data_IF_825442411240
#
_entry.id   IF_825442411240
#
_cell.length_a   1.000
_cell.length_b   1.000
_cell.length_c   1.000
_cell.angle_alpha   90.00
_cell.angle_beta   90.00
_cell.angle_gamma   90.00
#
_symmetry.space_group_name_H-M   'P 1'
#
loop_
_entity.id
_entity.type
_entity.pdbx_description
1 polymer ?
#
# COMPACT_ATOMS: atom_id res chain seq x y z
N UNK A 1 25.82 -12.82 56.62
CA UNK A 1 24.21 -13.12 55.87
C UNK A 1 24.48 -12.19 54.62
N UNK A 2 25.22 -12.20 53.71
CA UNK A 2 24.40 -11.13 52.17
C UNK A 2 23.73 -12.31 51.07
N UNK A 3 23.01 -13.45 51.58
CA UNK A 3 22.41 -13.95 50.03
C UNK A 3 21.52 -13.50 49.51
N UNK A 4 20.24 -13.16 50.75
CA UNK A 4 19.11 -13.40 50.35
C UNK A 4 18.76 -11.95 49.70
N UNK A 5 19.33 -10.68 49.92
CA UNK A 5 19.24 -9.57 48.80
C UNK A 5 19.38 -9.87 47.50
N UNK A 6 20.22 -10.32 47.19
CA UNK A 6 20.25 -10.44 45.40
C UNK A 6 19.68 -11.46 44.76
N UNK A 7 19.18 -12.67 45.66
CA UNK A 7 17.71 -13.37 45.09
C UNK A 7 16.51 -12.84 45.30
N UNK A 8 16.18 -11.81 46.27
CA UNK A 8 15.22 -11.26 45.85
C UNK A 8 14.82 -10.17 45.03
N UNK A 9 16.09 -9.23 44.78
CA UNK A 9 16.30 -8.07 44.13
C UNK A 9 15.64 -8.93 42.41
N UNK A 10 16.80 -10.02 42.42
CA UNK A 10 16.68 -11.09 41.11
C UNK A 10 15.02 -11.31 40.73
N UNK A 11 14.52 -11.82 41.52
CA UNK A 11 13.13 -11.95 41.78
C UNK A 11 12.19 -10.89 41.23
N UNK A 12 12.43 -9.75 41.53
CA UNK A 12 11.93 -8.52 41.45
C UNK A 12 12.42 -7.99 40.04
N UNK A 13 13.09 -8.04 39.55
CA UNK A 13 13.36 -7.81 37.81
C UNK A 13 12.79 -9.06 37.62
N UNK A 14 12.92 -10.15 37.42
CA UNK A 14 12.16 -11.55 36.86
C UNK A 14 11.17 -10.82 36.92
N UNK A 15 10.08 -10.64 37.81
CA UNK A 15 8.39 -10.09 37.94
C UNK A 15 8.24 -8.99 37.17
N UNK A 16 9.38 -7.95 37.03
CA UNK A 16 8.86 -6.89 36.43
C UNK A 16 9.24 -7.29 34.78
N UNK A 17 9.86 -8.18 34.23
CA UNK A 17 10.40 -7.93 33.06
C UNK A 17 8.97 -8.70 32.16
N UNK A 18 8.57 -9.69 33.37
CA UNK A 18 7.57 -10.70 32.47
C UNK A 18 6.35 -9.88 32.83
N UNK A 19 5.69 -8.80 33.60
CA UNK A 19 4.99 -8.17 33.62
C UNK A 19 4.67 -7.10 32.52
N UNK A 20 6.20 -6.58 31.70
CA UNK A 20 6.53 -5.66 30.82
C UNK A 20 6.17 -6.40 29.51
N UNK A 21 6.46 -7.74 29.43
CA UNK A 21 6.18 -8.45 28.57
C UNK A 21 4.72 -9.00 28.33
N UNK A 22 3.85 -9.55 29.51
CA UNK A 22 2.83 -9.52 29.32
C UNK A 22 1.74 -8.69 29.10
N UNK A 23 2.28 -7.29 29.55
CA UNK A 23 1.51 -5.94 28.84
C UNK A 23 1.72 -5.95 27.27
N UNK A 24 3.05 -5.87 26.82
CA UNK A 24 3.44 -5.84 25.74
C UNK A 24 2.64 -7.02 25.01
N UNK A 25 2.23 -8.12 24.87
CA UNK A 25 1.65 -9.29 24.28
C UNK A 25 0.34 -8.75 24.21
N UNK A 26 -0.44 -8.61 25.79
CA UNK A 26 -1.52 -8.01 25.80
C UNK A 26 -2.26 -6.78 24.82
N UNK A 27 -0.98 -5.88 24.92
CA UNK A 27 -1.67 -4.86 23.72
C UNK A 27 -1.17 -5.14 22.04
N UNK A 28 -0.75 -6.06 21.99
CA UNK A 28 -0.28 -6.73 20.88
C UNK A 28 -1.94 -7.61 19.70
N UNK A 29 -1.93 -7.88 20.97
CA UNK A 29 -3.48 -8.93 20.71
C UNK A 29 -4.60 -8.16 20.91
N UNK A 30 -4.91 -7.39 21.78
CA UNK A 30 -6.09 -6.36 21.28
C UNK A 30 -5.96 -5.42 19.95
N UNK A 31 -4.69 -4.92 20.04
CA UNK A 31 -4.93 -4.24 18.54
C UNK A 31 -4.83 -5.17 17.52
N UNK A 32 -4.17 -5.99 17.44
CA UNK A 32 -4.68 -7.45 16.62
C UNK A 32 -6.51 -7.44 16.16
N UNK A 33 -6.99 -7.61 17.35
CA UNK A 33 -8.00 -8.12 17.47
C UNK A 33 -9.20 -6.64 17.15
N UNK A 34 -8.93 -5.95 17.41
CA UNK A 34 -9.87 -4.43 16.96
C UNK A 34 -9.40 -3.88 15.23
N UNK A 35 -8.33 -4.32 14.65
CA UNK A 35 -7.98 -4.19 13.10
C UNK A 35 -9.29 -5.55 12.38
N UNK A 36 -9.72 -6.12 12.97
CA UNK A 36 -10.49 -7.27 12.48
C UNK A 36 -11.86 -6.66 11.90
N UNK A 37 -12.63 -5.21 12.86
CA UNK A 37 -13.57 -4.69 12.91
C UNK A 37 -13.29 -3.64 11.30
N UNK A 38 -12.40 -3.03 11.02
CA UNK A 38 -12.44 -2.11 10.11
C UNK A 38 -12.64 -2.45 8.87
N UNK A 39 -13.32 -1.50 7.87
CA UNK A 39 -13.56 -1.60 6.70
C UNK A 39 -12.42 -2.20 5.81
N UNK A 40 -12.71 -3.50 4.71
CA UNK A 40 -11.61 -3.22 4.25
C UNK A 40 -11.33 -1.94 2.73
N UNK A 41 -9.63 -1.85 2.22
CA UNK A 41 -9.57 -0.59 1.59
C UNK A 41 -9.22 -0.91 0.35
N UNK A 42 -9.90 -0.26 -0.69
CA UNK A 42 -9.15 -0.67 -2.18
C UNK A 42 -8.54 0.26 -2.56
N UNK A 43 -7.08 0.13 -2.41
CA UNK A 43 -5.96 1.16 -3.13
C UNK A 43 -5.57 1.23 -4.60
N UNK A 44 -6.12 2.15 -5.37
CA UNK A 44 -5.95 2.32 -6.76
C UNK A 44 -4.88 3.53 -6.92
N UNK A 45 -3.60 2.65 -7.02
CA UNK A 45 -2.62 3.33 -7.53
C UNK A 45 -2.12 3.55 -8.87
N UNK A 46 -2.71 4.16 -9.57
CA UNK A 46 -1.77 3.96 -11.46
C UNK A 46 -2.31 5.70 -12.07
N UNK A 47 -1.57 5.83 -13.28
CA UNK A 47 -2.00 7.02 -14.42
C UNK A 47 -3.61 7.63 -14.68
N UNK A 48 -3.79 8.12 -15.55
CA UNK A 48 -4.42 8.75 -15.80
C UNK A 48 -6.11 8.31 -15.92
N UNK A 49 -5.82 6.63 -16.00
CA UNK A 49 -6.83 5.95 -16.67
C UNK A 49 -7.60 5.87 -15.15
N UNK A 50 -7.09 5.79 -14.07
CA UNK A 50 -7.51 5.79 -12.28
C UNK A 50 -7.60 7.12 -12.24
N UNK A 51 -6.92 8.18 -12.63
CA UNK A 51 -7.67 9.67 -12.50
C UNK A 51 -9.15 9.99 -12.72
N UNK A 52 -9.07 9.51 -14.29
CA UNK A 52 -10.14 9.71 -14.88
C UNK A 52 -11.58 9.08 -14.51
N UNK A 53 -10.87 8.01 -14.24
CA UNK A 53 -12.21 6.55 -13.78
C UNK A 53 -12.81 7.94 -12.14
N UNK A 54 -12.46 8.36 -11.37
CA UNK A 54 -12.85 8.90 -10.76
C UNK A 54 -14.09 10.30 -10.95
N UNK A 55 -14.08 10.53 -12.40
CA UNK A 55 -15.06 11.58 -12.57
C UNK A 55 -16.21 10.70 -12.56
N UNK A 56 -17.63 11.68 -12.53
CA UNK A 56 -19.10 11.22 -12.38
C UNK A 56 -19.46 11.54 -13.60
N UNK A 57 -19.26 12.54 -14.44
CA UNK A 57 -20.09 13.20 -15.25
C UNK A 57 -19.45 12.13 -16.87
N UNK A 58 -18.65 11.20 -16.95
CA UNK A 58 -18.09 10.03 -17.55
C UNK A 58 -18.97 8.52 -16.78
N UNK A 59 -19.17 8.68 -15.93
CA UNK A 59 -20.10 7.02 -14.88
C UNK A 59 -18.26 6.32 -14.95
N UNK A 60 -17.29 7.15 -14.22
CA UNK A 60 -16.18 6.56 -14.02
C UNK A 60 -15.73 5.26 -13.38
N UNK A 61 -15.25 4.56 -13.95
CA UNK A 61 -14.93 3.07 -13.28
C UNK A 61 -14.80 3.32 -11.63
N UNK A 62 -13.88 4.30 -11.14
CA UNK A 62 -14.05 3.88 -9.81
C UNK A 62 -15.08 4.32 -9.35
N UNK A 63 -15.55 5.73 -9.88
CA UNK A 63 -17.13 6.04 -9.54
C UNK A 63 -17.93 5.16 -9.13
N UNK A 64 -18.31 4.38 -9.93
CA UNK A 64 -19.22 3.32 -10.45
C UNK A 64 -18.74 2.15 -9.11
N UNK A 65 -17.83 1.99 -8.93
CA UNK A 65 -16.94 0.90 -7.63
C UNK A 65 -17.71 1.79 -6.59
N UNK A 66 -17.05 2.93 -6.30
CA UNK A 66 -17.53 3.38 -5.06
C UNK A 66 -18.91 3.62 -4.43
N UNK A 67 -19.78 3.65 -5.47
CA UNK A 67 -20.97 3.39 -5.64
C UNK A 67 -21.79 2.33 -5.24
N UNK A 68 -21.36 1.28 -5.97
CA UNK A 68 -21.62 -0.16 -5.36
C UNK A 68 -20.98 -0.71 -4.05
N UNK A 69 -19.97 -0.36 -3.86
CA UNK A 69 -19.20 -0.28 -2.65
C UNK A 69 -19.45 0.46 -1.07
N UNK A 70 -20.03 1.27 -1.74
CA UNK A 70 -20.53 2.38 -0.44
C UNK A 70 -20.39 1.92 0.89
N UNK A 71 -21.13 0.93 1.64
CA UNK A 71 -21.40 0.35 2.85
C UNK A 71 -20.45 -0.60 3.17
N UNK A 72 -19.65 -1.19 2.30
CA UNK A 72 -18.40 -2.29 2.70
C UNK A 72 -17.29 -1.94 2.49
N UNK A 73 -16.69 -1.36 1.81
CA UNK A 73 -14.89 -1.02 1.68
C UNK A 73 -14.97 0.37 1.66
N UNK A 74 -13.79 0.67 1.67
CA UNK A 74 -13.20 2.38 2.09
C UNK A 74 -12.56 2.21 -0.04
N UNK A 75 -12.78 2.97 -0.56
CA UNK A 75 -11.98 3.27 -1.67
C UNK A 75 -11.41 4.65 -1.74
N UNK A 76 -9.73 4.04 -2.17
CA UNK A 76 -8.47 4.76 -1.76
C UNK A 76 -7.98 4.85 -3.29
N UNK A 77 -7.88 6.25 -3.72
CA UNK A 77 -7.48 6.77 -5.06
C UNK A 77 -6.55 7.62 -5.11
N UNK A 78 -5.47 7.20 -6.06
CA UNK A 78 -4.08 7.99 -6.03
C UNK A 78 -3.44 7.54 -7.53
N UNK A 79 -4.65 8.38 -8.45
CA UNK A 79 -4.37 7.89 -10.06
C UNK A 79 -3.72 9.34 -10.15
N UNK A 80 -2.49 9.40 -10.71
CA UNK A 80 -1.62 10.46 -11.24
C UNK A 80 -1.67 10.35 -12.98
N UNK A 81 -2.26 11.11 -13.95
CA UNK A 81 -2.20 11.35 -15.04
C UNK A 81 -0.73 11.62 -15.95
N UNK A 82 -0.33 10.87 -16.88
CA UNK A 82 0.81 10.74 -17.18
C UNK A 82 2.28 10.41 -16.38
N UNK A 83 1.88 9.45 -15.61
CA UNK A 83 3.03 8.37 -15.07
C UNK A 83 3.09 7.06 -15.82
N UNK A 84 4.21 7.05 -16.22
CA UNK A 84 4.99 5.79 -16.51
C UNK A 84 5.78 5.04 -14.96
N UNK A 85 6.04 3.82 -15.12
CA UNK A 85 6.83 3.24 -14.14
C UNK A 85 7.38 3.57 -13.24
N UNK A 86 8.57 4.57 -14.25
CA UNK A 86 10.01 5.17 -13.62
C UNK A 86 9.22 6.38 -12.90
N UNK A 87 8.54 7.26 -13.07
CA UNK A 87 8.18 8.21 -12.25
C UNK A 87 7.10 7.68 -11.10
N UNK A 88 6.61 6.59 -11.75
CA UNK A 88 5.29 5.91 -10.47
C UNK A 88 6.41 5.24 -9.34
N UNK A 89 7.35 4.75 -9.60
CA UNK A 89 8.39 3.92 -8.51
C UNK A 89 9.36 4.91 -7.80
N UNK A 90 9.89 6.26 -8.30
CA UNK A 90 10.45 6.80 -7.74
C UNK A 90 10.02 7.97 -6.64
N UNK A 91 8.28 8.60 -6.97
CA UNK A 91 7.48 9.49 -6.60
C UNK A 91 6.64 8.91 -6.01
N UNK A 92 5.91 7.77 -6.09
CA UNK A 92 4.45 7.52 -5.60
C UNK A 92 4.40 6.52 -5.01
N UNK A 93 5.48 5.35 -5.18
CA UNK A 93 5.84 4.30 -4.49
C UNK A 93 6.27 4.50 -2.86
N UNK A 94 7.16 5.37 -2.41
CA UNK A 94 7.78 6.10 -1.09
C UNK A 94 6.56 7.01 -0.41
N UNK A 95 5.64 7.49 -1.34
CA UNK A 95 4.60 8.09 -0.82
C UNK A 95 3.50 6.89 -0.09
N UNK A 96 3.04 5.99 -0.98
CA UNK A 96 2.37 5.08 -0.20
C UNK A 96 2.84 4.18 0.60
N UNK A 97 4.11 3.88 0.38
CA UNK A 97 4.89 3.32 1.93
C UNK A 97 4.56 3.84 3.12
N UNK A 98 4.95 5.51 2.98
CA UNK A 98 4.88 6.25 4.07
C UNK A 98 3.35 6.57 4.59
N UNK A 99 2.04 6.26 3.83
CA UNK A 99 0.71 6.29 4.05
C UNK A 99 0.54 5.45 4.71
N UNK A 100 0.80 4.06 4.25
CA UNK A 100 0.29 3.22 5.10
C UNK A 100 1.05 2.73 6.53
N UNK A 101 2.59 3.23 6.36
CA UNK A 101 3.49 2.99 7.66
C UNK A 101 3.22 3.81 8.74
N UNK A 102 2.37 4.99 8.35
CA UNK A 102 2.12 6.04 9.70
C UNK A 102 -0.07 5.55 9.50
N UNK A 103 -0.21 5.11 9.11
CA UNK A 103 -2.23 4.08 9.21
C UNK A 103 -2.56 6.03 8.86
N UNK A 104 -2.22 6.00 7.60
CA UNK A 104 -3.02 7.02 7.00
C UNK A 104 -4.49 6.86 6.74
N UNK A 105 -4.60 5.29 6.61
CA UNK A 105 -5.74 4.24 6.58
C UNK A 105 -5.19 2.79 6.61
N UNK A 106 -6.75 2.61 6.96
CA UNK A 106 -6.29 0.75 6.97
C UNK A 106 -5.41 0.02 6.41
N UNK A 107 -4.63 -0.73 6.62
CA UNK A 107 -3.77 -1.26 6.09
C UNK A 107 -4.80 -2.18 4.74
N UNK A 108 -4.32 -1.67 3.39
CA UNK A 108 -5.54 -2.45 2.25
C UNK A 108 -5.62 -4.13 1.77
N UNK A 109 -6.62 -4.56 1.59
CA UNK A 109 -6.81 -5.67 1.17
C UNK A 109 -6.68 -5.72 -0.28
N UNK A 110 -6.42 -4.40 -1.30
CA UNK A 110 -6.11 -4.84 -2.38
C UNK A 110 -5.36 -3.70 -2.71
N UNK A 111 -3.93 -3.51 -3.57
CA UNK A 111 -3.78 -2.70 -4.21
C UNK A 111 -3.64 -3.10 -5.70
N UNK A 112 -3.92 -1.65 -6.30
CA UNK A 112 -3.51 -2.32 -8.10
C UNK A 112 -2.60 -1.82 -8.43
N UNK A 113 -2.27 -2.35 -9.27
CA UNK A 113 -0.98 -1.52 -10.62
C UNK A 113 -1.41 -2.15 -11.88
N UNK A 114 -1.70 -1.17 -12.65
CA UNK A 114 -2.26 -0.43 -13.77
C UNK A 114 -1.60 0.33 -14.77
N UNK A 115 -0.34 0.26 -15.25
CA UNK A 115 0.50 1.11 -15.59
C UNK A 115 1.08 0.20 -16.53
N UNK A 116 2.04 1.19 -17.77
CA UNK A 116 2.46 0.74 -18.77
C UNK A 116 1.74 1.37 -19.97
N UNK A 117 0.33 1.86 -20.25
CA UNK A 117 0.37 3.00 -21.34
C UNK A 117 1.00 4.08 -21.70
N UNK A 118 1.63 4.73 -20.27
CA UNK A 118 2.53 5.74 -21.16
C UNK A 118 3.65 5.43 -21.47
N UNK A 119 4.38 3.73 -20.60
CA UNK A 119 5.58 3.48 -20.81
C UNK A 119 5.64 3.06 -22.61
N UNK A 120 4.77 2.80 -23.08
CA UNK A 120 4.21 1.94 -24.45
C UNK A 120 4.58 3.52 -25.42
N UNK A 121 4.55 4.59 -24.76
CA UNK A 121 4.84 5.66 -26.01
C UNK A 121 6.12 5.52 -26.78
N UNK A 122 5.90 5.92 -28.43
CA UNK A 122 6.56 6.14 -28.76
C UNK A 122 8.26 6.91 -28.53
N UNK A 123 9.35 6.88 -28.37
CA UNK A 123 10.73 7.33 -28.53
C UNK A 123 10.95 8.19 -28.95
N UNK A 124 9.95 8.53 -30.22
CA UNK A 124 10.34 9.69 -31.90
C UNK A 124 8.73 10.26 -31.19
N UNK A 125 8.02 10.11 -30.88
CA UNK A 125 6.02 10.40 -30.47
C UNK A 125 6.49 12.26 -30.17
N UNK A 126 5.08 12.44 -29.88
CA UNK A 126 4.91 13.52 -29.29
C UNK A 126 5.35 13.29 -27.36
N UNK A 127 4.86 12.30 -27.17
CA UNK A 127 4.75 12.04 -25.52
C UNK A 127 6.07 11.45 -25.24
N UNK A 128 7.03 11.29 -26.15
CA UNK A 128 8.60 10.84 -26.24
C UNK A 128 9.21 10.21 -24.09
N UNK A 129 9.01 11.81 -23.52
CA UNK A 129 9.38 11.73 -22.59
C UNK A 129 8.54 10.43 -21.48
N UNK A 130 7.43 10.00 -21.76
CA UNK A 130 7.00 8.88 -20.91
C UNK A 130 7.37 7.63 -21.37
N UNK A 131 8.20 7.62 -22.47
CA UNK A 131 8.60 6.00 -23.01
C UNK A 131 9.68 5.57 -22.24
N UNK A 132 9.55 4.48 -21.40
CA UNK A 132 10.37 2.90 -21.14
C UNK A 132 10.73 1.86 -22.36
N UNK A 133 11.72 2.02 -21.88
CA UNK A 133 12.36 0.59 -22.81
C UNK A 133 11.47 -0.36 -22.07
N UNK A 134 11.12 -1.33 -22.89
CA UNK A 134 10.51 -2.68 -22.18
C UNK A 134 11.32 -3.24 -21.14
N UNK A 135 12.36 -3.18 -20.87
CA UNK A 135 13.40 -4.11 -19.75
C UNK A 135 13.65 -3.04 -18.96
N UNK A 136 13.27 -1.66 -19.05
CA UNK A 136 13.17 -0.59 -18.04
C UNK A 136 11.92 -0.85 -17.02
N UNK A 137 10.87 -1.32 -18.33
CA UNK A 137 9.35 -0.79 -17.69
C UNK A 137 9.37 -2.57 -17.27
N UNK A 138 9.97 -3.16 -16.88
CA UNK A 138 9.97 -4.63 -16.26
C UNK A 138 10.33 -4.92 -15.33
N UNK A 139 11.48 -3.99 -15.05
CA UNK A 139 12.50 -3.59 -14.11
C UNK A 139 11.42 -2.94 -12.94
N UNK A 140 11.07 -2.10 -13.02
CA UNK A 140 10.17 -0.95 -12.70
C UNK A 140 8.79 -1.77 -12.20
N UNK A 141 8.24 -2.47 -12.61
CA UNK A 141 7.03 -3.16 -12.68
C UNK A 141 7.58 -4.20 -11.04
N UNK A 142 8.50 -4.76 -11.36
CA UNK A 142 9.43 -5.47 -10.23
C UNK A 142 9.68 -5.38 -9.05
N UNK A 143 9.79 -3.72 -9.04
CA UNK A 143 10.28 -3.23 -8.37
C UNK A 143 9.13 -2.52 -7.39
N UNK A 144 8.25 -1.85 -8.01
CA UNK A 144 6.98 -1.32 -7.71
C UNK A 144 6.24 -2.48 -6.96
N UNK A 145 6.03 -3.84 -7.67
CA UNK A 145 4.99 -5.23 -6.56
C UNK A 145 5.96 -5.25 -5.73
N UNK A 146 7.13 -5.59 -5.87
CA UNK A 146 7.83 -5.79 -4.42
C UNK A 146 8.09 -4.84 -3.17
N UNK A 147 8.26 -3.44 -3.65
CA UNK A 147 7.85 -2.39 -2.58
C UNK A 147 6.47 -2.22 -1.33
N UNK A 148 5.53 -2.47 -2.70
CA UNK A 148 4.07 -2.34 -2.23
C UNK A 148 3.90 -3.34 -1.29
N UNK A 149 4.19 -4.70 -1.85
CA UNK A 149 3.93 -6.39 -1.28
C UNK A 149 4.97 -6.14 -0.03
N UNK A 150 6.44 -5.54 0.20
CA UNK A 150 6.63 -5.05 1.65
C UNK A 150 5.91 -3.76 2.72
N UNK A 151 5.52 -3.25 1.93
CA UNK A 151 4.55 -2.00 2.55
C UNK A 151 3.09 -2.68 3.27
N UNK A 152 2.51 -3.66 2.53
CA UNK A 152 1.27 -4.20 2.96
C UNK A 152 1.64 -5.68 2.64
N UNK A 153 2.19 -6.30 3.74
CA UNK A 153 2.32 -7.96 3.33
C UNK A 153 0.93 -8.64 3.31
N UNK A 154 0.07 -8.73 4.05
CA UNK A 154 -1.35 -8.70 3.66
C UNK A 154 -2.31 -8.35 2.83
N UNK A 155 -1.85 -7.60 1.95
CA UNK A 155 -2.24 -7.14 0.68
C UNK A 155 -2.39 -8.03 -0.70
N UNK A 156 -3.65 -8.44 -0.98
CA UNK A 156 -3.73 -8.61 -2.60
C UNK A 156 -3.03 -7.62 -3.28
N UNK A 157 -2.21 -7.81 -4.56
CA UNK A 157 -1.51 -7.30 -5.86
C UNK A 157 -2.24 -7.29 -7.01
N UNK A 158 -2.66 -6.58 -7.46
CA UNK A 158 -3.53 -6.88 -8.86
C UNK A 158 -3.01 -5.92 -9.75
N UNK A 159 -2.11 -7.00 -10.83
CA UNK A 159 -1.74 -5.99 -12.05
C UNK A 159 -2.31 -6.15 -13.04
N UNK A 160 -3.25 -5.40 -13.39
CA UNK A 160 -3.76 -4.87 -14.56
C UNK A 160 -2.84 -4.55 -15.65
N UNK A 161 -3.29 -5.61 -16.98
CA UNK A 161 -2.28 -4.86 -18.46
C UNK A 161 -3.09 -3.79 -18.94
N UNK A 162 -2.16 -2.60 -19.15
CA UNK A 162 -2.23 -1.34 -20.09
C UNK A 162 -3.07 -1.61 -21.50
N UNK A 163 -4.16 -1.26 -21.53
CA UNK A 163 -5.16 -0.86 -22.63
C UNK A 163 -4.27 -0.55 -23.92
N UNK A 164 -4.72 -0.91 -24.94
CA UNK A 164 -3.69 -1.00 -26.26
C UNK A 164 -4.03 0.92 -26.25
N UNK A 165 -2.55 1.41 -27.21
CA UNK A 165 -1.97 2.63 -27.17
C UNK A 165 -1.62 2.72 -29.06
#
# INVERSE_FOLDING_TARGET
MPSNVRAVSSLFAALVIAAVFAWSVTTIVVNSGSRSELRPVLLFTEDSLTEKGTDPATEGWVTLLQYRYTRSTDVITRGLSGYNTKWFLNDVVPLINREIQMDAYNTPSLITVWLGANDAALWNGSNSETHAPIEDYKNNLMKIVASLWMAAPAASILLITPPHV
#
